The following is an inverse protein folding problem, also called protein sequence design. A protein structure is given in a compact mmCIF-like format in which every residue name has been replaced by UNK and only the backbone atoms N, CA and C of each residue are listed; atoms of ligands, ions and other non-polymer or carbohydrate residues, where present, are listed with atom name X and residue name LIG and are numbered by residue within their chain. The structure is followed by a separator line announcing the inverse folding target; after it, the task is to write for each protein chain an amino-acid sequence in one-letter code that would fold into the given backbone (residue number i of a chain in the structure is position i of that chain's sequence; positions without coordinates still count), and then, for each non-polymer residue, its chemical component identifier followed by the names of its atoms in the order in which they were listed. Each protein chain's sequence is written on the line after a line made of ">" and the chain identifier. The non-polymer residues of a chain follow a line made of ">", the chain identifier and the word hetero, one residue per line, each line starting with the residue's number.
data_IF_960273069066
#
_entry.id   IF_960273069066
#
_cell.length_a   1.000
_cell.length_b   1.000
_cell.length_c   1.000
_cell.angle_alpha   90.00
_cell.angle_beta   90.00
_cell.angle_gamma   90.00
#
_symmetry.space_group_name_H-M   'P 1'
#
loop_
_entity.id
_entity.type
_entity.pdbx_description
1 polymer ?
#
# COMPACT_ATOMS: atom_id res chain seq x y z
N UNK A 1 10.96 -24.65 -0.40
CA UNK A 1 10.09 -23.67 0.19
C UNK A 1 10.60 -22.08 0.34
N UNK A 2 9.88 -21.19 -0.44
CA UNK A 2 10.64 -20.03 -0.70
C UNK A 2 10.65 -19.09 0.61
N UNK A 3 11.83 -18.80 0.71
CA UNK A 3 12.15 -17.73 1.68
C UNK A 3 10.63 -16.43 1.87
N UNK A 4 10.38 -16.82 3.83
CA UNK A 4 9.71 -15.29 3.89
C UNK A 4 10.95 -14.35 4.36
N UNK A 5 10.37 -13.28 3.13
CA UNK A 5 10.88 -11.66 3.47
C UNK A 5 10.19 -11.04 3.64
N UNK A 6 8.99 -10.82 4.52
CA UNK A 6 8.25 -10.08 4.82
C UNK A 6 8.40 -9.43 5.98
N UNK A 7 9.43 -8.92 6.58
CA UNK A 7 9.01 -8.02 7.45
C UNK A 7 9.95 -6.80 6.72
N UNK A 8 9.52 -6.00 6.52
CA UNK A 8 9.31 -4.22 6.09
C UNK A 8 10.04 -4.37 5.06
N UNK A 9 9.12 -3.91 3.61
CA UNK A 9 9.22 -3.10 3.00
C UNK A 9 8.30 -1.66 2.85
N UNK A 10 8.63 -0.99 3.20
CA UNK A 10 8.00 0.66 3.38
C UNK A 10 9.28 1.30 2.66
N UNK A 11 9.52 1.57 1.35
CA UNK A 11 10.35 2.38 0.55
C UNK A 11 9.82 3.58 0.41
N UNK A 12 10.29 4.70 1.70
CA UNK A 12 10.31 5.93 1.88
C UNK A 12 11.43 6.61 1.29
N UNK A 13 11.21 7.23 0.05
CA UNK A 13 12.13 8.08 -0.69
C UNK A 13 12.45 9.56 0.08
N UNK A 14 13.00 9.30 0.87
CA UNK A 14 14.01 10.51 1.68
C UNK A 14 14.58 11.77 0.89
N UNK A 15 13.67 12.41 0.37
CA UNK A 15 13.99 13.73 -0.41
C UNK A 15 14.23 14.47 1.13
N UNK A 16 15.71 14.91 1.44
CA UNK A 16 16.03 15.70 2.76
C UNK A 16 15.55 17.12 1.98
N UNK A 17 14.80 18.37 2.41
CA UNK A 17 14.60 19.71 2.20
C UNK A 17 14.92 20.20 3.48
N UNK A 18 15.97 20.56 3.61
CA UNK A 18 16.23 21.21 5.35
C UNK A 18 15.34 22.87 5.23
N UNK A 19 14.49 22.62 6.28
CA UNK A 19 14.06 23.69 6.43
C UNK A 19 14.70 24.54 8.09
N UNK A 20 15.07 25.50 8.43
CA UNK A 20 15.58 26.07 9.68
C UNK A 20 14.40 26.78 10.29
N UNK A 21 14.51 26.39 11.57
CA UNK A 21 13.12 26.05 12.76
C UNK A 21 13.53 28.15 13.23
N UNK A 22 12.41 27.81 13.91
CA UNK A 22 12.32 28.37 15.12
C UNK A 22 11.39 27.89 16.29
N UNK A 23 12.11 27.92 17.87
CA UNK A 23 11.89 27.74 18.92
C UNK A 23 10.96 28.53 19.50
N UNK A 24 10.02 27.82 20.20
CA UNK A 24 9.18 28.30 21.55
C UNK A 24 9.00 27.35 22.55
N UNK A 25 9.61 27.88 23.82
CA UNK A 25 8.80 26.90 24.89
C UNK A 25 7.79 27.55 25.56
N UNK A 26 7.20 26.55 25.92
CA UNK A 26 6.45 26.99 27.64
C UNK A 26 5.81 26.23 28.42
N UNK A 27 6.82 26.10 29.89
CA UNK A 27 5.81 25.28 30.16
C UNK A 27 4.94 25.80 31.04
N UNK A 28 4.08 25.18 31.66
CA UNK A 28 3.23 25.55 33.17
C UNK A 28 2.87 24.35 33.59
N UNK A 29 3.01 23.58 34.84
CA UNK A 29 2.22 22.78 35.50
C UNK A 29 1.06 23.62 36.44
N UNK A 30 0.45 23.49 37.05
CA UNK A 30 0.01 23.49 38.50
C UNK A 30 -1.37 22.56 38.73
N UNK A 31 -0.86 22.04 40.58
CA UNK A 31 -1.80 21.32 41.18
C UNK A 31 -3.03 21.24 41.47
N UNK A 32 -3.39 20.25 41.88
CA UNK A 32 -4.35 20.02 43.23
C UNK A 32 -5.67 20.91 43.19
N UNK A 33 -7.06 19.23 43.57
CA UNK A 33 -7.18 18.83 44.63
C UNK A 33 -8.11 17.57 44.70
N UNK A 34 -7.72 16.89 45.89
CA UNK A 34 -8.41 15.90 46.51
C UNK A 34 -9.92 16.03 47.32
N UNK A 35 -10.60 15.16 47.27
CA UNK A 35 -11.75 14.89 48.28
C UNK A 35 -11.85 13.45 48.38
N UNK A 36 -11.27 12.62 49.49
CA UNK A 36 -12.28 11.44 49.81
C UNK A 36 -13.40 11.89 50.98
N UNK A 37 -14.29 10.66 50.88
CA UNK A 37 -14.54 10.18 52.07
C UNK A 37 -15.38 9.10 51.50
N UNK A 38 -15.90 7.69 52.30
CA UNK A 38 -16.55 6.16 51.96
C UNK A 38 -17.11 6.88 53.28
N UNK A 39 -17.93 5.42 53.83
CA UNK A 39 -18.02 3.68 53.84
C UNK A 39 -19.26 3.16 53.53
N UNK A 40 -20.11 2.17 52.74
CA UNK A 40 -19.72 1.16 54.37
C UNK A 40 -20.63 -0.38 53.14
N UNK A 41 -20.12 -1.63 52.93
CA UNK A 41 -20.29 -2.73 53.35
C UNK A 41 -21.20 -3.91 52.81
N UNK A 42 -20.64 -4.76 52.29
CA UNK A 42 -20.77 -6.20 52.62
C UNK A 42 -22.07 -6.67 51.96
N UNK A 43 -21.76 -8.04 50.56
CA UNK A 43 -22.17 -9.42 51.52
C UNK A 43 -21.02 -10.40 50.42
N UNK A 44 -20.47 -11.29 50.92
CA UNK A 44 -19.47 -12.31 50.26
C UNK A 44 -20.81 -13.43 49.52
N UNK A 45 -20.20 -13.95 48.69
CA UNK A 45 -20.61 -14.92 47.83
C UNK A 45 -19.75 -16.10 47.22
N UNK A 46 -19.10 -17.00 47.52
CA UNK A 46 -17.70 -17.62 46.94
C UNK A 46 -17.99 -18.36 45.99
N UNK A 47 -17.45 -18.49 44.69
CA UNK A 47 -17.61 -19.63 43.54
C UNK A 47 -16.22 -19.53 43.03
N UNK A 48 -15.75 -20.54 43.17
CA UNK A 48 -13.82 -20.76 42.94
C UNK A 48 -13.49 -20.31 41.63
N UNK A 49 -12.82 -19.33 41.38
CA UNK A 49 -12.10 -19.31 40.11
C UNK A 49 -11.25 -20.67 40.27
N UNK A 50 -10.56 -21.25 38.98
CA UNK A 50 -9.93 -21.81 38.54
C UNK A 50 -8.85 -20.50 38.70
N UNK A 51 -7.83 -20.04 39.10
CA UNK A 51 -6.84 -19.51 39.11
C UNK A 51 -5.78 -20.19 38.18
N UNK A 52 -5.65 -20.02 37.60
CA UNK A 52 -4.04 -20.15 36.46
C UNK A 52 -3.53 -19.45 36.43
N UNK A 53 -2.43 -19.41 37.57
CA UNK A 53 -0.85 -18.60 37.29
C UNK A 53 -0.73 -17.80 36.44
N UNK A 54 -1.30 -16.41 36.99
CA UNK A 54 -0.67 -15.04 36.31
C UNK A 54 0.54 -14.41 36.35
N UNK A 55 1.70 -15.03 36.01
CA UNK A 55 2.65 -14.81 36.31
C UNK A 55 3.72 -13.85 35.38
N UNK A 56 2.89 -13.04 35.56
CA UNK A 56 3.04 -11.69 34.71
C UNK A 56 4.22 -11.17 35.29
N UNK A 57 5.11 -11.65 35.26
CA UNK A 57 6.43 -10.04 35.94
C UNK A 57 6.33 -9.61 34.69
N UNK A 58 6.32 -8.25 35.00
CA UNK A 58 6.28 -7.23 33.81
C UNK A 58 7.56 -6.99 33.78
N UNK A 59 8.04 -7.25 32.59
CA UNK A 59 9.41 -7.31 31.82
C UNK A 59 9.98 -5.29 31.63
N UNK A 60 10.89 -5.49 32.08
CA UNK A 60 11.48 -4.48 31.97
C UNK A 60 12.08 -4.24 30.55
N UNK A 61 11.40 -4.00 29.53
CA UNK A 61 11.33 -3.96 28.33
C UNK A 61 11.91 -2.90 27.72
N UNK A 62 12.36 -1.79 28.11
CA UNK A 62 13.44 -0.62 27.93
C UNK A 62 14.77 -1.37 28.06
N UNK A 63 14.98 -2.05 28.80
CA UNK A 63 16.46 -3.09 29.71
C UNK A 63 16.84 -3.94 28.47
N UNK A 64 16.12 -4.65 27.72
CA UNK A 64 16.10 -5.99 27.57
C UNK A 64 16.77 -5.44 25.96
N UNK A 65 18.25 -6.68 26.00
CA UNK A 65 18.98 -6.53 24.72
C UNK A 65 18.15 -7.64 24.10
N UNK A 66 18.71 -7.33 22.58
CA UNK A 66 18.45 -8.75 21.70
C UNK A 66 18.71 -9.95 22.29
N UNK A 67 20.10 -10.15 23.01
CA UNK A 67 20.79 -11.03 23.52
C UNK A 67 19.51 -11.90 24.70
N UNK A 68 19.34 -11.04 25.83
CA UNK A 68 18.20 -11.42 26.12
C UNK A 68 17.41 -12.45 26.11
N UNK A 69 16.51 -11.86 24.64
CA UNK A 69 15.38 -12.63 23.76
C UNK A 69 16.17 -13.65 23.20
N UNK A 70 17.20 -13.83 23.00
CA UNK A 70 17.37 -14.95 21.90
C UNK A 70 18.41 -15.93 22.21
N UNK A 71 19.31 -16.11 23.35
CA UNK A 71 20.16 -16.38 23.81
C UNK A 71 19.86 -17.98 24.13
N UNK A 72 18.62 -18.47 24.35
CA UNK A 72 18.54 -19.57 24.04
C UNK A 72 17.85 -20.42 22.72
N UNK A 73 17.31 -19.50 22.08
CA UNK A 73 16.79 -19.11 20.69
C UNK A 73 17.69 -19.99 19.30
N UNK A 74 18.88 -18.88 19.57
CA UNK A 74 19.41 -18.99 18.45
C UNK A 74 20.49 -20.39 17.86
N UNK A 75 20.69 -21.04 18.82
CA UNK A 75 21.61 -22.12 18.64
C UNK A 75 20.23 -23.35 18.29
N UNK A 76 19.30 -23.24 17.73
CA UNK A 76 17.65 -24.25 17.42
C UNK A 76 17.72 -24.13 15.75
N UNK A 77 17.27 -25.10 15.70
CA UNK A 77 17.07 -25.37 13.86
C UNK A 77 15.07 -24.64 13.68
N UNK A 78 14.35 -24.75 15.13
CA UNK A 78 13.21 -24.47 14.97
C UNK A 78 12.63 -24.09 16.28
N UNK A 79 11.44 -23.22 16.52
CA UNK A 79 11.30 -23.09 17.87
C UNK A 79 9.87 -23.71 17.95
N UNK A 80 9.67 -24.27 19.64
CA UNK A 80 8.44 -24.51 19.63
C UNK A 80 7.39 -23.37 19.96
N UNK A 81 5.50 -23.88 19.73
CA UNK A 81 4.85 -23.04 19.76
C UNK A 81 5.25 -22.16 21.16
N UNK A 82 5.32 -22.55 21.95
CA UNK A 82 6.21 -21.87 23.43
C UNK A 82 6.68 -20.79 23.35
N UNK A 83 8.02 -21.12 22.80
CA UNK A 83 9.39 -20.19 22.76
C UNK A 83 8.86 -19.02 21.50
N UNK A 84 8.11 -19.41 20.30
CA UNK A 84 7.56 -18.77 19.44
C UNK A 84 6.78 -17.53 20.65
N UNK A 85 5.33 -18.15 21.10
CA UNK A 85 4.39 -17.36 21.63
C UNK A 85 5.34 -16.36 22.42
N UNK A 86 5.77 -17.22 23.87
CA UNK A 86 6.82 -16.29 24.39
C UNK A 86 7.54 -14.76 24.00
N UNK A 87 8.00 -15.15 22.65
CA UNK A 87 9.22 -14.05 21.94
C UNK A 87 8.00 -13.32 21.19
N UNK A 88 7.02 -13.54 20.56
CA UNK A 88 5.95 -12.36 19.56
C UNK A 88 5.39 -12.26 20.97
N UNK A 89 5.14 -12.51 21.66
CA UNK A 89 4.49 -11.47 23.46
C UNK A 89 5.15 -10.96 23.94
N UNK A 90 6.43 -10.29 23.42
CA UNK A 90 6.71 -9.32 23.50
C UNK A 90 6.71 -8.16 22.80
N UNK A 91 6.04 -8.02 21.91
CA UNK A 91 5.55 -6.98 21.07
C UNK A 91 4.38 -6.08 21.45
N UNK A 92 3.85 -6.52 23.21
CA UNK A 92 2.62 -6.05 23.69
C UNK A 92 3.30 -4.79 24.37
N UNK A 93 4.76 -4.50 24.40
CA UNK A 93 5.52 -3.03 24.79
C UNK A 93 5.89 -2.49 23.85
N UNK A 94 5.72 -2.80 22.85
CA UNK A 94 6.32 -2.22 21.09
C UNK A 94 4.73 -1.03 20.94
N UNK A 95 5.32 0.52 21.02
CA UNK A 95 4.49 1.44 20.60
C UNK A 95 3.86 1.42 19.54
N UNK A 96 2.36 1.46 19.12
CA UNK A 96 1.61 1.76 17.91
C UNK A 96 1.60 2.86 17.25
N UNK A 97 2.36 3.08 16.05
CA UNK A 97 2.84 4.50 15.92
C UNK A 97 1.07 5.36 15.23
N UNK A 98 1.52 6.45 14.93
CA UNK A 98 0.42 7.08 14.35
C UNK A 98 -0.31 6.79 12.94
N UNK A 99 0.57 6.14 12.58
CA UNK A 99 0.18 5.11 10.79
C UNK A 99 0.12 3.83 11.35
N UNK A 100 -0.52 3.64 12.04
CA UNK A 100 -1.17 2.02 12.49
C UNK A 100 -0.06 0.74 12.45
N UNK A 101 1.17 1.19 12.74
CA UNK A 101 2.01 0.20 12.36
C UNK A 101 3.11 -0.05 14.43
N UNK A 102 3.56 -1.21 14.53
CA UNK A 102 4.89 -1.23 15.38
C UNK A 102 5.93 -0.37 15.51
N UNK A 103 5.91 0.17 16.51
CA UNK A 103 7.64 1.02 16.48
C UNK A 103 8.70 0.44 15.71
N UNK A 104 9.08 0.67 14.65
CA UNK A 104 10.40 -0.09 13.88
C UNK A 104 11.69 -0.15 14.87
N UNK A 105 12.41 -1.04 14.57
CA UNK A 105 13.76 -0.94 15.60
C UNK A 105 13.94 -1.98 16.83
N UNK A 106 12.49 -2.13 17.50
CA UNK A 106 12.04 -2.51 18.77
C UNK A 106 12.96 -3.94 18.43
N UNK A 107 13.30 -4.24 20.20
CA UNK A 107 14.61 -4.97 20.67
C UNK A 107 13.65 -6.68 20.26
N UNK A 108 12.11 -6.75 20.18
CA UNK A 108 11.55 -7.62 19.68
C UNK A 108 11.54 -7.87 17.88
N UNK A 109 11.70 -7.15 17.71
CA UNK A 109 11.60 -7.03 15.50
C UNK A 109 13.27 -7.58 15.39
N UNK A 110 14.23 -6.82 16.24
CA UNK A 110 16.00 -7.39 15.97
C UNK A 110 15.92 -8.45 16.52
N UNK A 111 15.05 -8.93 17.31
CA UNK A 111 15.43 -10.77 17.71
C UNK A 111 14.82 -11.55 16.72
N UNK A 112 13.49 -11.38 15.81
CA UNK A 112 13.41 -11.84 14.96
C UNK A 112 14.34 -12.06 14.03
N UNK A 113 14.52 -10.80 13.56
CA UNK A 113 15.38 -10.89 12.42
C UNK A 113 17.23 -11.53 12.46
N UNK A 114 17.27 -11.47 13.70
CA UNK A 114 18.38 -12.14 14.15
C UNK A 114 18.21 -13.77 14.20
N UNK A 115 17.21 -14.28 14.07
CA UNK A 115 16.78 -15.52 14.11
C UNK A 115 16.62 -15.88 12.84
N UNK A 116 16.28 -15.09 11.74
CA UNK A 116 16.04 -15.32 10.47
C UNK A 116 18.03 -15.16 9.69
N UNK A 117 18.59 -14.56 10.46
CA UNK A 117 19.89 -14.42 10.18
C UNK A 117 20.46 -16.06 10.87
N UNK A 118 20.09 -16.48 11.57
CA UNK A 118 20.46 -17.74 12.11
C UNK A 118 20.16 -18.83 11.23
N UNK A 119 19.16 -18.65 10.67
CA UNK A 119 17.89 -19.56 9.55
C UNK A 119 17.54 -20.49 10.93
N UNK A 120 17.10 -20.04 11.74
CA UNK A 120 15.82 -20.65 12.83
C UNK A 120 14.48 -20.41 12.43
N UNK A 121 13.64 -21.71 12.15
CA UNK A 121 12.60 -21.63 11.82
C UNK A 121 11.66 -21.52 13.21
N UNK A 122 10.63 -20.57 12.91
CA UNK A 122 9.43 -20.36 13.67
C UNK A 122 8.26 -20.33 12.58
N UNK A 123 6.98 -21.57 13.02
CA UNK A 123 5.54 -20.95 12.42
C UNK A 123 4.84 -21.03 13.51
N UNK A 124 3.66 -20.14 13.40
CA UNK A 124 2.54 -19.56 14.53
C UNK A 124 1.50 -20.81 14.30
N UNK A 125 1.16 -21.54 14.74
CA UNK A 125 0.40 -22.79 15.23
C UNK A 125 -0.90 -22.07 14.97
N UNK A 126 -2.31 -22.80 15.04
CA UNK A 126 -3.13 -22.38 15.23
C UNK A 126 -3.58 -22.34 16.73
N UNK A 127 -3.32 -22.65 17.70
CA UNK A 127 -3.21 -22.76 18.95
C UNK A 127 -2.19 -21.55 19.36
N UNK A 128 -1.33 -20.72 18.57
CA UNK A 128 -0.68 -19.55 19.30
C UNK A 128 -1.49 -18.28 18.46
N UNK A 129 -1.60 -18.40 17.12
CA UNK A 129 -2.81 -17.34 16.39
C UNK A 129 -4.07 -17.49 17.27
N UNK A 130 -4.80 -18.53 18.07
CA UNK A 130 -5.96 -18.09 18.80
C UNK A 130 -5.72 -17.45 20.25
N UNK A 131 -4.29 -17.78 20.62
CA UNK A 131 -3.72 -17.13 22.04
C UNK A 131 -3.69 -15.61 21.73
N UNK A 132 -2.79 -15.54 20.63
CA UNK A 132 -3.04 -13.98 20.50
C UNK A 132 -4.03 -12.96 19.71
N UNK A 133 -4.44 -13.88 18.91
CA UNK A 133 -6.09 -12.55 18.57
C UNK A 133 -7.08 -12.58 19.73
N UNK A 134 -7.14 -13.13 20.67
CA UNK A 134 -7.56 -13.15 22.32
C UNK A 134 -7.28 -12.31 23.01
N UNK A 135 -5.71 -11.71 22.99
CA UNK A 135 -5.24 -11.27 24.03
C UNK A 135 -5.69 -9.63 24.50
N UNK A 136 -5.65 -9.48 25.51
CA UNK A 136 -5.93 -7.74 25.98
C UNK A 136 -4.84 -6.43 25.30
N UNK A 137 -4.31 -7.08 24.84
CA UNK A 137 -3.32 -6.10 24.20
C UNK A 137 -3.53 -6.29 22.32
N UNK A 138 -3.83 -4.77 21.73
CA UNK A 138 -3.85 -4.67 20.46
C UNK A 138 -2.67 -4.78 19.65
N UNK A 139 -1.70 -4.67 20.46
CA UNK A 139 -0.39 -5.15 19.51
C UNK A 139 -0.67 -6.83 18.82
N UNK A 140 -0.61 -7.38 20.26
CA UNK A 140 -0.83 -8.76 20.09
C UNK A 140 -1.52 -9.46 19.32
N UNK A 141 -3.09 -8.91 18.88
CA UNK A 141 -4.23 -8.96 17.93
C UNK A 141 -3.92 -8.64 16.63
N UNK A 142 -3.31 -7.57 16.25
CA UNK A 142 -2.43 -6.81 15.14
C UNK A 142 -1.74 -7.92 14.66
N UNK A 143 -1.05 -8.52 15.61
CA UNK A 143 0.55 -9.39 15.24
C UNK A 143 -0.22 -10.56 15.25
N UNK A 144 -1.41 -11.20 15.47
CA UNK A 144 -2.05 -12.19 14.79
C UNK A 144 -2.86 -12.03 13.58
N UNK A 145 -3.22 -10.98 13.35
CA UNK A 145 -3.73 -10.75 11.95
C UNK A 145 -2.83 -10.68 11.26
N UNK A 146 -1.47 -9.93 11.31
CA UNK A 146 -0.50 -9.89 10.72
C UNK A 146 -0.14 -11.31 9.85
N UNK A 147 0.17 -12.21 11.13
CA UNK A 147 0.52 -13.75 11.01
C UNK A 147 -0.52 -15.05 10.04
N UNK A 148 -1.66 -14.51 9.84
CA UNK A 148 -2.79 -15.13 9.63
C UNK A 148 -3.11 -14.31 7.90
N UNK A 149 -2.17 -13.11 7.41
CA UNK A 149 -2.67 -12.29 6.28
C UNK A 149 -1.44 -13.47 5.25
N UNK A 150 -1.97 -14.18 4.49
CA UNK A 150 -1.31 -14.66 3.73
C UNK A 150 -1.48 -14.63 2.28
N UNK A 151 -0.09 -14.34 1.40
CA UNK A 151 -0.31 -13.49 0.00
C UNK A 151 -1.48 -14.11 -0.96
N UNK A 152 -1.84 -15.07 -0.34
CA UNK A 152 -3.16 -16.14 -1.33
C UNK A 152 -4.09 -16.05 -0.91
N UNK A 153 -4.26 -14.88 0.13
CA UNK A 153 -5.96 -15.15 0.54
C UNK A 153 -5.58 -15.86 2.15
N UNK A 154 -5.89 -15.22 3.02
CA UNK A 154 -5.95 -16.31 4.65
C UNK A 154 -6.84 -17.68 4.57
N UNK A 155 -6.43 -18.26 5.30
CA UNK A 155 -7.33 -19.73 5.97
C UNK A 155 -8.62 -19.52 5.98
N UNK A 156 -9.60 -20.01 6.17
CA UNK A 156 -11.05 -20.07 6.38
C UNK A 156 -11.05 -20.32 7.88
N UNK A 157 -10.46 -21.01 8.72
CA UNK A 157 -10.32 -20.75 10.35
C UNK A 157 -9.55 -19.56 10.50
N UNK A 158 -8.91 -18.93 10.02
CA UNK A 158 -8.74 -17.47 10.21
C UNK A 158 -9.42 -16.60 10.37
N UNK A 159 -10.12 -16.33 9.02
CA UNK A 159 -11.32 -15.63 8.94
C UNK A 159 -12.48 -15.94 9.89
N UNK A 160 -12.74 -16.77 10.14
CA UNK A 160 -13.83 -17.31 11.22
C UNK A 160 -12.91 -16.62 12.77
N UNK A 161 -11.87 -16.93 13.05
CA UNK A 161 -11.18 -16.19 13.69
C UNK A 161 -11.18 -14.73 13.96
N UNK A 162 -10.92 -14.00 12.92
CA UNK A 162 -11.40 -12.46 12.80
C UNK A 162 -12.40 -11.83 12.59
N UNK A 163 -13.18 -12.79 12.22
CA UNK A 163 -14.71 -12.46 12.25
C UNK A 163 -15.08 -12.10 13.26
N UNK A 164 -14.95 -13.53 14.78
CA UNK A 164 -15.44 -13.44 15.73
C UNK A 164 -14.77 -12.09 16.38
N UNK A 165 -13.65 -11.53 16.38
CA UNK A 165 -13.01 -10.12 17.01
C UNK A 165 -13.75 -9.16 16.95
N UNK A 166 -14.09 -9.16 15.58
CA UNK A 166 -14.49 -7.72 14.81
C UNK A 166 -15.89 -7.83 15.15
N UNK A 167 -16.70 -8.50 16.22
CA UNK A 167 -17.69 -8.18 16.59
C UNK A 167 -17.53 -7.08 17.60
N UNK A 168 -16.72 -7.11 18.45
CA UNK A 168 -16.31 -6.33 19.33
C UNK A 168 -14.90 -5.31 19.76
N UNK A 169 -14.19 -5.21 18.74
CA UNK A 169 -12.83 -4.54 18.41
C UNK A 169 -13.50 -3.24 17.90
N UNK A 170 -12.46 -2.36 18.54
CA UNK A 170 -12.73 -1.07 18.35
C UNK A 170 -11.36 -0.33 18.26
N UNK A 171 -10.09 -1.28 18.63
CA UNK A 171 -8.74 -0.52 18.20
C UNK A 171 -8.10 -0.66 16.85
N UNK A 172 -8.07 1.12 16.26
CA UNK A 172 -7.55 1.34 14.91
C UNK A 172 -6.67 0.19 14.41
N UNK A 173 -5.53 0.23 14.91
CA UNK A 173 -4.15 -0.66 14.94
C UNK A 173 -5.01 -1.77 14.48
N UNK A 174 -5.95 -2.95 15.04
CA UNK A 174 -6.41 -3.90 15.22
C UNK A 174 -7.10 -3.73 13.55
N UNK A 175 -8.25 -3.27 13.42
CA UNK A 175 -9.45 -2.84 12.26
C UNK A 175 -8.07 -3.08 11.00
N UNK A 176 -7.68 -2.28 11.13
CA UNK A 176 -6.60 -1.83 9.79
C UNK A 176 -5.82 -3.93 9.32
N UNK A 177 -5.29 -4.01 10.70
CA UNK A 177 -4.88 -5.38 10.03
C UNK A 177 -6.03 -6.69 9.55
N UNK A 178 -7.29 -6.26 10.52
CA UNK A 178 -8.34 -7.34 10.26
C UNK A 178 -8.74 -7.18 8.85
N UNK A 179 -8.39 -6.08 8.32
CA UNK A 179 -9.17 -5.82 6.93
C UNK A 179 -8.05 -6.42 5.87
N UNK A 180 -6.54 -6.48 6.22
CA UNK A 180 -6.08 -7.12 5.65
C UNK A 180 -6.14 -8.88 5.11
N UNK A 181 -6.61 -9.22 7.04
CA UNK A 181 -6.98 -10.66 6.56
C UNK A 181 -8.59 -10.93 6.10
N UNK A 182 -9.58 -10.04 5.72
CA UNK A 182 -10.96 -10.85 5.88
C UNK A 182 -11.52 -10.19 4.24
N UNK A 183 -10.67 -8.79 3.84
CA UNK A 183 -11.65 -8.53 2.67
C UNK A 183 -11.10 -8.98 1.22
N UNK A 184 -10.55 -10.00 1.35
CA UNK A 184 -10.70 -10.51 -0.34
C UNK A 184 -11.72 -11.31 -0.41
N UNK A 185 -12.46 -11.72 0.89
CA UNK A 185 -13.09 -12.61 0.43
C UNK A 185 -14.82 -11.66 0.44
N UNK A 186 -14.77 -10.15 0.19
CA UNK A 186 -15.41 -9.08 0.65
C UNK A 186 -16.70 -9.22 -0.81
N UNK A 187 -16.06 -9.51 -1.78
CA UNK A 187 -17.05 -9.82 -2.83
C UNK A 187 -17.95 -11.05 -3.11
N UNK A 188 -17.37 -12.11 -1.93
CA UNK A 188 -18.17 -13.19 -1.81
C UNK A 188 -18.96 -13.41 -0.72
N UNK A 189 -18.75 -12.29 0.57
CA UNK A 189 -19.42 -12.25 1.74
C UNK A 189 -19.71 -11.42 2.23
N UNK A 190 -21.49 -10.89 2.55
CA UNK A 190 -21.80 -9.19 2.11
C UNK A 190 -21.60 -9.23 3.67
N UNK A 191 -21.32 -9.91 4.94
CA UNK A 191 -21.05 -9.67 6.14
C UNK A 191 -19.77 -8.86 5.88
N UNK A 192 -18.59 -9.34 5.61
CA UNK A 192 -17.42 -8.92 5.27
C UNK A 192 -17.29 -7.93 4.32
N UNK A 193 -18.73 -7.46 3.06
CA UNK A 193 -18.46 -6.42 2.33
C UNK A 193 -18.43 -5.24 3.59
N UNK A 194 -20.13 -5.50 4.01
CA UNK A 194 -20.76 -4.56 5.01
C UNK A 194 -19.46 -3.74 5.78
N UNK A 195 -18.58 -4.92 6.70
CA UNK A 195 -17.37 -4.56 7.52
C UNK A 195 -16.25 -3.59 6.80
N UNK A 196 -16.20 -3.97 5.84
CA UNK A 196 -15.20 -3.53 4.43
C UNK A 196 -15.57 -1.62 4.26
N UNK A 197 -17.06 -1.43 4.05
CA UNK A 197 -17.49 -0.63 3.86
C UNK A 197 -17.46 0.42 4.63
N UNK A 198 -17.95 -0.46 6.07
CA UNK A 198 -18.14 0.53 7.20
C UNK A 198 -16.48 0.82 7.91
N UNK A 199 -15.29 0.25 7.64
CA UNK A 199 -14.13 0.62 7.45
C UNK A 199 -13.24 2.03 6.96
N UNK A 200 -13.91 2.06 5.43
CA UNK A 200 -13.93 2.80 4.80
C UNK A 200 -14.49 4.18 4.93
N UNK A 201 -14.96 4.40 6.17
CA UNK A 201 -15.84 5.08 6.36
C UNK A 201 -15.23 5.30 8.02
N UNK A 202 -14.03 4.75 8.85
CA UNK A 202 -13.59 4.88 10.02
C UNK A 202 -12.40 6.30 10.08
N UNK A 203 -13.12 6.65 11.60
CA UNK A 203 -12.21 8.10 11.78
C UNK A 203 -10.51 8.11 11.90
N UNK A 204 -10.13 7.13 11.91
CA UNK A 204 -8.94 6.70 11.70
C UNK A 204 -8.49 6.62 10.04
N UNK A 205 -7.60 7.48 9.69
CA UNK A 205 -7.28 7.38 8.17
C UNK A 205 -6.59 6.22 7.81
N UNK A 206 -5.59 5.82 8.40
CA UNK A 206 -4.98 4.60 8.56
C UNK A 206 -5.97 3.16 7.85
N UNK A 207 -7.29 3.61 8.73
CA UNK A 207 -7.94 2.62 8.43
C UNK A 207 -8.62 2.70 6.57
N UNK A 208 -9.00 4.03 7.14
CA UNK A 208 -9.92 3.98 5.66
C UNK A 208 -8.84 3.57 4.42
N UNK A 209 -7.66 3.90 4.41
CA UNK A 209 -6.79 4.26 3.49
C UNK A 209 -6.52 2.39 2.94
N UNK A 210 -6.71 1.64 4.17
CA UNK A 210 -6.22 0.02 4.10
C UNK A 210 -7.57 -0.32 2.99
N UNK A 211 -9.26 0.43 4.07
CA UNK A 211 -10.16 -0.09 2.98
C UNK A 211 -10.35 0.27 1.51
N UNK A 212 -9.97 1.49 1.44
CA UNK A 212 -9.67 1.97 0.19
C UNK A 212 -9.13 0.95 -0.40
N UNK A 213 -7.98 0.61 -0.44
CA UNK A 213 -7.27 -0.44 -0.76
C UNK A 213 -8.02 -1.56 -1.54
N UNK A 214 -8.71 -1.97 -0.34
CA UNK A 214 -9.67 -3.62 -0.68
C UNK A 214 -10.53 -3.20 -1.53
N UNK A 215 -11.30 -2.13 -1.72
CA UNK A 215 -12.53 -1.53 -2.16
C UNK A 215 -11.97 -1.56 -3.39
N UNK A 216 -10.99 -1.37 -4.27
CA UNK A 216 -10.04 -1.20 -5.59
C UNK A 216 -9.87 -2.52 -5.95
N UNK A 217 -9.83 -3.91 -5.11
CA UNK A 217 -9.39 -5.21 -5.87
C UNK A 217 -10.67 -5.66 -6.98
N UNK A 218 -9.90 -6.31 -7.58
CA UNK A 218 -11.12 -6.73 -8.56
C UNK A 218 -11.97 -7.39 -8.37
N UNK A 219 -11.93 -8.71 -7.21
CA UNK A 219 -12.96 -9.40 -6.91
C UNK A 219 -14.38 -8.63 -5.85
N UNK A 220 -13.47 -7.35 -5.51
CA UNK A 220 -14.69 -6.41 -4.76
C UNK A 220 -15.39 -5.49 -5.28
N UNK A 221 -15.02 -5.07 -6.29
CA UNK A 221 -15.49 -3.98 -7.66
C UNK A 221 -17.53 -3.88 -7.65
N UNK A 222 -17.65 -5.25 -7.49
CA UNK A 222 -19.09 -5.35 -7.60
C UNK A 222 -19.73 -5.44 -6.17
N UNK A 223 -18.94 -5.23 -5.55
CA UNK A 223 -19.99 -4.59 -3.74
C UNK A 223 -20.60 -3.44 -3.67
N UNK A 224 -21.72 -3.39 -3.97
CA UNK A 224 -23.01 -2.38 -4.00
C UNK A 224 -22.36 -0.98 -3.13
N UNK A 225 -22.39 0.31 -3.54
CA UNK A 225 -21.95 1.14 -2.91
C UNK A 225 -20.53 1.47 -2.77
N UNK A 226 -19.81 0.86 -3.15
CA UNK A 226 -18.34 0.71 -3.08
C UNK A 226 -17.47 1.75 -3.98
N UNK A 227 -18.49 1.67 -5.01
CA UNK A 227 -17.42 2.70 -6.09
C UNK A 227 -17.81 4.40 -5.73
N UNK A 228 -19.28 4.47 -5.27
CA UNK A 228 -19.59 5.85 -4.62
C UNK A 228 -18.62 6.51 -3.20
N UNK A 229 -18.41 5.24 -2.52
CA UNK A 229 -17.18 5.54 -1.38
C UNK A 229 -16.34 5.51 -1.48
N UNK A 230 -15.29 5.03 -2.57
CA UNK A 230 -14.25 5.29 -3.45
C UNK A 230 -14.43 6.20 -3.83
N UNK A 231 -14.95 7.00 -4.50
CA UNK A 231 -15.29 8.57 -5.21
C UNK A 231 -15.32 9.65 -3.96
N UNK A 232 -15.63 9.25 -2.87
CA UNK A 232 -15.95 10.17 -2.02
C UNK A 232 -14.68 10.23 -1.32
N UNK A 233 -13.84 8.95 -1.08
CA UNK A 233 -12.92 8.74 -0.45
C UNK A 233 -11.23 9.18 -2.16
N UNK A 234 -11.31 9.57 -2.64
CA UNK A 234 -10.90 10.22 -3.67
C UNK A 234 -10.35 11.97 -3.58
N UNK A 235 -11.60 11.82 -2.25
CA UNK A 235 -11.67 13.56 -2.21
C UNK A 235 -11.30 13.75 -0.43
N UNK A 236 -10.84 12.81 -0.26
CA UNK A 236 -10.38 12.56 1.30
C UNK A 236 -9.68 13.85 1.61
N UNK A 237 -9.51 13.97 2.72
CA UNK A 237 -8.98 15.62 3.51
C UNK A 237 -7.38 14.46 3.61
N UNK A 238 -7.50 13.54 4.47
CA UNK A 238 -6.05 12.67 4.40
C UNK A 238 -5.30 12.28 2.85
N UNK A 239 -4.30 13.03 2.80
CA UNK A 239 -3.89 12.89 1.42
C UNK A 239 -3.69 10.86 1.15
N UNK A 240 -3.02 10.65 1.59
CA UNK A 240 -3.06 8.99 1.95
C UNK A 240 -4.13 8.20 1.10
N UNK A 241 -4.96 8.53 1.84
CA UNK A 241 -6.58 8.03 1.61
C UNK A 241 -6.87 8.31 -0.05
N UNK A 242 -6.26 9.74 0.06
CA UNK A 242 -6.82 9.89 -1.57
C UNK A 242 -6.14 9.39 -2.16
N UNK A 243 -4.57 9.32 -2.33
CA UNK A 243 -3.74 8.87 -3.23
C UNK A 243 -4.44 7.49 -3.12
N UNK A 244 -3.96 6.69 -2.38
CA UNK A 244 -4.69 5.13 -2.67
C UNK A 244 -5.72 5.44 -2.98
N UNK A 245 -6.79 5.37 -2.96
CA UNK A 245 -8.21 5.88 -3.77
C UNK A 245 -8.19 6.40 -5.36
N UNK A 246 -7.26 7.18 -5.21
CA UNK A 246 -6.94 7.88 -6.31
C UNK A 246 -6.61 6.36 -7.46
N UNK A 247 -5.51 5.87 -6.67
CA UNK A 247 -4.09 5.39 -7.84
C UNK A 247 -5.19 3.60 -8.01
N UNK A 248 -6.25 3.39 -6.85
CA UNK A 248 -6.37 1.94 -7.24
C UNK A 248 -7.80 1.87 -7.96
N UNK A 249 -8.84 2.90 -8.02
CA UNK A 249 -9.71 3.52 -9.06
C UNK A 249 -9.95 3.07 -10.22
N UNK A 250 -8.97 2.30 -10.78
CA UNK A 250 -8.74 2.02 -12.21
C UNK A 250 -9.54 0.63 -12.55
N UNK A 251 -9.89 -0.09 -11.15
CA UNK A 251 -10.61 -1.66 -11.71
C UNK A 251 -12.21 -1.04 -11.92
N UNK A 252 -12.92 0.34 -11.63
CA UNK A 252 -13.87 1.07 -11.88
C UNK A 252 -14.01 1.17 -13.10
N UNK A 253 -13.68 0.79 -13.91
CA UNK A 253 -13.31 0.90 -15.40
C UNK A 253 -14.43 1.97 -16.47
N UNK A 254 -16.17 0.96 -15.97
CA UNK A 254 -17.61 1.62 -16.38
C UNK A 254 -17.63 2.60 -15.82
N UNK A 255 -17.16 3.33 -14.70
CA UNK A 255 -17.65 4.30 -13.76
C UNK A 255 -17.54 5.78 -14.77
N UNK A 256 -18.02 6.85 -15.11
CA UNK A 256 -17.63 7.48 -15.50
C UNK A 256 -17.76 8.70 -14.90
N UNK A 257 -18.01 8.80 -13.61
CA UNK A 257 -17.98 9.66 -12.66
C UNK A 257 -16.84 9.86 -11.83
N UNK A 258 -15.46 8.35 -12.09
CA UNK A 258 -14.47 8.18 -11.41
C UNK A 258 -14.08 8.57 -12.91
N UNK A 259 -14.01 8.18 -13.97
CA UNK A 259 -13.51 8.63 -15.13
C UNK A 259 -12.85 9.77 -15.11
N UNK A 260 -13.97 10.71 -15.10
CA UNK A 260 -14.75 11.97 -15.29
C UNK A 260 -13.46 13.08 -14.50
N UNK A 261 -13.34 12.40 -13.10
CA UNK A 261 -12.73 13.10 -11.83
C UNK A 261 -11.15 12.95 -12.37
N UNK A 262 -10.77 11.85 -12.51
CA UNK A 262 -9.51 11.40 -12.92
C UNK A 262 -9.12 12.24 -14.63
N UNK A 263 -9.69 12.53 -15.36
CA UNK A 263 -9.63 12.98 -16.69
C UNK A 263 -9.23 14.54 -15.90
N UNK A 264 -10.13 15.23 -15.29
CA UNK A 264 -9.66 16.43 -14.58
C UNK A 264 -8.60 16.69 -13.82
N UNK A 265 -8.35 15.99 -13.00
CA UNK A 265 -6.70 15.80 -12.13
C UNK A 265 -5.48 15.78 -13.41
N UNK A 266 -5.39 15.03 -14.29
CA UNK A 266 -4.50 14.98 -15.55
C UNK A 266 -4.27 15.89 -16.68
N UNK A 267 -5.60 16.68 -16.33
CA UNK A 267 -5.56 17.67 -17.42
C UNK A 267 -5.81 19.29 -17.02
N UNK A 268 -5.22 18.95 -15.22
CA UNK A 268 -4.84 20.29 -14.69
C UNK A 268 -3.41 20.62 -14.05
N UNK A 269 -2.46 20.71 -14.87
CA UNK A 269 -1.35 21.52 -14.57
C UNK A 269 -0.93 21.98 -13.39
N UNK A 270 -1.86 22.68 -12.42
CA UNK A 270 -1.61 22.72 -10.67
C UNK A 270 -1.85 21.90 -9.84
N UNK A 271 -2.32 20.48 -10.47
CA UNK A 271 -2.39 19.18 -10.16
C UNK A 271 -1.25 18.02 -10.42
N UNK A 272 0.06 18.63 -10.66
CA UNK A 272 0.94 17.73 -11.27
C UNK A 272 1.28 16.25 -9.98
N UNK A 273 1.10 17.12 -9.12
CA UNK A 273 2.40 15.76 -8.28
C UNK A 273 0.83 14.41 -8.04
N UNK A 274 -0.35 14.47 -8.59
CA UNK A 274 -1.24 13.83 -8.37
C UNK A 274 -1.61 12.93 -9.59
N UNK A 275 -0.83 13.62 -10.75
CA UNK A 275 -0.62 12.98 -12.26
C UNK A 275 -0.23 11.57 -12.60
N UNK A 276 1.15 11.36 -11.50
CA UNK A 276 1.39 10.01 -11.62
C UNK A 276 0.43 8.93 -11.33
N UNK A 277 -0.18 9.17 -10.15
CA UNK A 277 -1.16 8.42 -9.18
C UNK A 277 -2.32 8.16 -9.79
N UNK A 278 -3.21 9.63 -10.63
CA UNK A 278 -4.48 9.67 -10.59
C UNK A 278 -4.48 8.92 -12.54
N UNK A 279 -3.14 8.97 -12.93
CA UNK A 279 -2.85 8.86 -14.39
C UNK A 279 -2.78 7.39 -14.76
N UNK A 280 -1.94 6.78 -13.57
CA UNK A 280 -2.27 5.21 -13.32
C UNK A 280 -3.44 4.65 -13.57
N UNK A 281 -4.55 5.18 -12.67
CA UNK A 281 -6.09 4.64 -12.64
C UNK A 281 -6.54 4.90 -14.00
N UNK A 282 -6.56 6.16 -14.70
CA UNK A 282 -6.67 6.02 -15.99
C UNK A 282 -6.50 4.73 -17.45
N UNK A 283 -5.25 4.63 -17.16
CA UNK A 283 -4.33 3.98 -18.11
C UNK A 283 -4.61 2.05 -17.33
N UNK A 284 -5.19 2.13 -15.90
CA UNK A 284 -6.06 0.51 -15.81
C UNK A 284 -7.33 0.52 -16.04
N UNK A 285 -7.85 1.59 -16.66
CA UNK A 285 -9.21 1.78 -16.88
C UNK A 285 -9.07 1.24 -18.54
N UNK A 286 -8.33 1.98 -19.37
CA UNK A 286 -8.37 1.47 -21.07
C UNK A 286 -7.39 0.67 -21.52
N UNK A 287 -6.36 0.95 -20.77
CA UNK A 287 -5.23 -0.46 -20.98
C UNK A 287 -5.27 -2.13 -20.01
N UNK A 288 -4.77 -1.09 -18.66
CA UNK A 288 -5.12 -2.15 -17.48
C UNK A 288 -3.79 -3.13 -18.17
N UNK A 289 -2.22 -2.41 -18.31
CA UNK A 289 -0.76 -3.15 -18.99
C UNK A 289 -0.71 -4.83 -18.38
N UNK A 290 -1.21 -4.74 -17.23
CA UNK A 290 -0.85 -6.47 -16.50
C UNK A 290 -1.72 -7.50 -16.85
N UNK A 291 -2.79 -7.21 -17.26
CA UNK A 291 -3.78 -8.21 -17.83
C UNK A 291 -4.40 -7.92 -18.94
N UNK A 292 -4.24 -6.61 -19.81
CA UNK A 292 -4.42 -6.44 -20.99
C UNK A 292 -6.58 -6.59 -21.19
N UNK A 293 -7.30 -5.72 -20.41
CA UNK A 293 -8.52 -6.10 -20.10
C UNK A 293 -8.97 -4.76 -19.94
N UNK A 294 -8.66 -3.49 -19.87
CA UNK A 294 -9.10 -2.09 -20.17
C UNK A 294 -9.84 -1.73 -21.18
N UNK A 295 -11.08 -1.39 -20.95
CA UNK A 295 -11.89 -1.02 -21.82
C UNK A 295 -12.32 0.16 -22.40
N UNK A 296 -12.14 1.62 -21.81
CA UNK A 296 -12.74 2.97 -21.64
C UNK A 296 -12.00 3.33 -23.09
N UNK A 297 -12.57 4.43 -23.74
CA UNK A 297 -12.01 5.72 -24.52
C UNK A 297 -11.94 7.09 -24.09
N UNK A 298 -13.25 7.00 -22.65
CA UNK A 298 -12.62 8.67 -22.41
C UNK A 298 -11.54 8.46 -21.79
N UNK A 299 -10.87 7.30 -20.96
CA UNK A 299 -9.63 7.10 -20.39
C UNK A 299 -8.37 7.20 -20.97
N UNK A 300 -8.89 6.54 -22.55
CA UNK A 300 -7.76 6.60 -23.51
C UNK A 300 -7.60 7.84 -23.82
N UNK A 301 -8.69 8.62 -23.94
CA UNK A 301 -8.67 10.01 -25.14
C UNK A 301 -7.96 11.31 -23.64
N UNK A 302 -8.06 11.36 -22.51
CA UNK A 302 -7.89 11.63 -21.93
C UNK A 302 -6.19 11.44 -21.95
N UNK A 303 -5.62 10.15 -21.60
CA UNK A 303 -4.46 10.02 -21.77
C UNK A 303 -3.70 10.29 -22.65
N UNK A 304 -4.09 10.55 -23.78
CA UNK A 304 -3.80 10.87 -25.06
C UNK A 304 -3.38 12.41 -25.15
N UNK A 305 -4.78 13.03 -24.84
CA UNK A 305 -4.63 14.58 -24.83
C UNK A 305 -3.67 14.87 -23.70
N UNK A 306 -3.42 14.50 -22.64
CA UNK A 306 -2.09 14.85 -21.40
C UNK A 306 -0.90 14.77 -22.27
N UNK A 307 -0.53 13.42 -22.99
CA UNK A 307 0.67 13.25 -23.31
C UNK A 307 0.73 14.27 -24.85
N UNK A 308 0.03 14.46 -25.47
CA UNK A 308 0.22 15.66 -26.76
C UNK A 308 0.06 16.88 -26.16
N UNK A 309 -0.04 17.63 -24.97
CA UNK A 309 0.27 18.61 -23.96
C UNK A 309 1.58 19.26 -24.47
N UNK A 310 1.37 20.65 -25.42
CA UNK A 310 3.06 21.16 -25.84
C UNK A 310 3.43 21.94 -24.91
N UNK A 311 2.81 22.78 -23.80
CA UNK A 311 3.11 23.18 -22.62
C UNK A 311 3.82 22.25 -21.58
N UNK A 312 4.98 21.77 -21.82
CA UNK A 312 5.96 21.28 -20.87
C UNK A 312 6.80 21.53 -20.09
N UNK A 313 6.82 20.85 -19.11
CA UNK A 313 8.13 20.99 -17.82
C UNK A 313 8.73 20.17 -16.95
N UNK A 314 9.40 20.61 -16.00
CA UNK A 314 10.07 19.49 -15.50
C UNK A 314 9.17 18.58 -14.63
N UNK A 315 7.91 18.55 -14.63
CA UNK A 315 6.61 18.16 -13.95
C UNK A 315 5.78 17.30 -14.65
N UNK A 316 5.46 18.16 -16.14
CA UNK A 316 4.75 17.83 -16.96
C UNK A 316 5.16 17.34 -18.30
N UNK A 317 4.77 16.38 -19.17
CA UNK A 317 4.47 14.81 -18.53
C UNK A 317 5.07 14.67 -17.34
N UNK A 318 4.57 14.22 -16.28
CA UNK A 318 4.82 13.18 -15.16
C UNK A 318 5.56 12.19 -15.60
N UNK A 319 6.66 11.56 -15.11
CA UNK A 319 7.10 10.35 -16.14
C UNK A 319 6.75 9.27 -16.00
N UNK A 320 6.16 8.91 -14.56
CA UNK A 320 5.57 7.97 -14.29
C UNK A 320 3.98 7.56 -15.19
N UNK A 321 2.72 8.14 -15.64
CA UNK A 321 2.41 8.30 -16.42
C UNK A 321 3.00 7.65 -17.66
N UNK A 322 3.84 7.55 -18.00
CA UNK A 322 4.44 7.32 -19.16
C UNK A 322 4.71 5.95 -18.86
N UNK A 323 5.58 5.47 -17.85
CA UNK A 323 6.05 4.48 -17.04
C UNK A 323 5.05 3.01 -17.27
N UNK A 324 3.53 3.81 -16.56
CA UNK A 324 2.43 2.49 -16.38
C UNK A 324 2.06 2.33 -18.25
N UNK A 325 2.35 3.06 -18.98
CA UNK A 325 2.30 3.51 -20.56
C UNK A 325 3.22 1.93 -21.20
N UNK A 326 4.00 2.07 -20.89
CA UNK A 326 5.22 1.00 -21.48
C UNK A 326 5.17 -0.12 -20.81
N UNK A 327 4.90 -0.60 -19.73
CA UNK A 327 4.96 -1.95 -19.16
C UNK A 327 3.62 -2.66 -20.10
N UNK A 328 3.61 -3.11 -21.32
CA UNK A 328 2.75 -4.07 -21.75
C UNK A 328 3.07 -5.45 -21.90
N UNK A 329 1.89 -6.17 -21.53
CA UNK A 329 2.72 -7.48 -21.60
C UNK A 329 2.29 -8.16 -22.76
N UNK A 330 3.55 -8.65 -23.42
CA UNK A 330 3.50 -9.08 -24.53
C UNK A 330 2.34 -9.95 -25.04
N UNK A 331 1.42 -10.82 -23.55
CA UNK A 331 0.21 -11.83 -24.29
C UNK A 331 -0.96 -10.45 -24.05
N UNK A 332 -1.41 -10.76 -25.00
CA UNK A 332 -2.92 -10.21 -24.78
C UNK A 332 -3.22 -8.85 -25.54
N UNK A 333 -1.74 -8.15 -25.65
CA UNK A 333 -1.83 -6.76 -26.50
C UNK A 333 -2.72 -6.80 -27.93
N UNK A 334 -2.21 -8.13 -28.81
CA UNK A 334 -3.08 -7.97 -30.14
C UNK A 334 -4.51 -8.12 -30.38
N UNK A 335 -5.05 -8.83 -29.46
CA UNK A 335 -6.16 -8.93 -29.20
C UNK A 335 -7.27 -8.12 -28.29
N UNK A 336 -6.72 -7.44 -27.70
CA UNK A 336 -6.98 -5.80 -26.50
C UNK A 336 -7.16 -5.01 -28.26
N UNK A 337 -5.96 -4.68 -28.90
CA UNK A 337 -6.17 -3.90 -29.66
C UNK A 337 -7.84 -4.27 -31.27
N UNK A 338 -7.32 -5.20 -30.85
CA UNK A 338 -8.76 -5.84 -32.31
C UNK A 338 -10.50 -5.01 -31.22
N UNK A 339 -10.05 -5.61 -30.09
CA UNK A 339 -11.18 -4.89 -29.29
C UNK A 339 -11.47 -3.74 -29.12
N UNK A 340 -10.41 -2.94 -28.62
CA UNK A 340 -10.51 -1.27 -28.86
C UNK A 340 -10.59 -0.20 -29.94
N UNK A 341 -11.38 0.08 -31.13
CA UNK A 341 -11.15 0.60 -32.22
C UNK A 341 -11.24 1.82 -31.79
N UNK A 342 -11.09 2.44 -30.82
CA UNK A 342 -10.29 3.83 -30.68
C UNK A 342 -9.22 3.90 -30.38
N UNK A 343 -8.32 3.17 -30.28
CA UNK A 343 -6.54 3.03 -30.02
C UNK A 343 -5.93 3.27 -31.31
N UNK A 344 -5.28 4.53 -31.12
CA UNK A 344 -4.40 4.78 -32.07
C UNK A 344 -2.80 4.94 -31.41
N UNK A 345 -2.12 3.97 -32.54
CA UNK A 345 -0.78 3.88 -31.98
C UNK A 345 0.14 4.84 -32.74
N UNK A 346 -0.34 5.37 -33.84
CA UNK A 346 0.50 6.57 -34.15
C UNK A 346 0.31 7.31 -33.44
N UNK A 347 -0.86 8.11 -32.99
CA UNK A 347 -0.86 8.88 -32.00
C UNK A 347 -0.34 9.13 -30.75
N UNK A 348 -0.11 7.83 -30.18
CA UNK A 348 0.75 7.68 -28.86
C UNK A 348 1.93 8.13 -29.02
N UNK A 349 3.00 7.62 -30.80
CA UNK A 349 4.49 7.56 -30.78
C UNK A 349 4.30 8.73 -30.77
N UNK A 350 3.70 9.71 -32.04
CA UNK A 350 3.52 10.87 -32.24
C UNK A 350 4.18 11.84 -31.14
N UNK A 351 2.89 11.92 -29.89
CA UNK A 351 3.18 12.39 -28.50
C UNK A 351 4.29 12.13 -27.85
N UNK A 352 4.81 11.10 -28.31
CA UNK A 352 6.15 10.37 -27.28
C UNK A 352 7.60 11.04 -28.42
N UNK A 353 7.45 10.86 -29.52
CA UNK A 353 8.76 11.88 -30.15
C UNK A 353 8.46 13.73 -30.02
N UNK A 354 7.22 13.75 -29.97
CA UNK A 354 7.58 15.84 -29.47
C UNK A 354 7.73 15.62 -28.35
N UNK A 355 7.54 14.79 -27.16
CA UNK A 355 7.96 14.77 -26.08
C UNK A 355 9.75 14.46 -25.38
N UNK A 356 10.12 13.60 -26.48
CA UNK A 356 11.92 13.03 -26.66
C UNK A 356 12.34 14.40 -27.14
N UNK A 357 11.73 15.43 -27.84
CA UNK A 357 12.81 16.70 -28.45
C UNK A 357 12.70 17.88 -27.51
N UNK A 358 11.69 17.81 -26.81
CA UNK A 358 11.51 19.00 -25.83
C UNK A 358 12.53 18.93 -24.77
N UNK A 359 13.35 19.97 -24.93
CA UNK A 359 14.32 19.93 -23.69
C UNK A 359 13.69 20.66 -22.47
N UNK A 360 12.82 20.74 -22.64
CA UNK A 360 11.69 21.60 -20.77
C UNK A 360 11.31 20.08 -20.16
N UNK A 361 11.09 19.20 -20.72
CA UNK A 361 10.69 17.85 -20.33
C UNK A 361 11.64 17.15 -19.83
N UNK A 362 10.60 16.40 -18.48
CA UNK A 362 12.14 16.13 -17.31
C UNK A 362 12.51 14.85 -18.34
N UNK A 363 14.00 14.50 -17.91
CA UNK A 363 14.52 13.65 -18.46
C UNK A 363 13.84 12.10 -18.34
N UNK A 364 13.41 11.80 -17.41
CA UNK A 364 12.73 10.74 -17.11
C UNK A 364 11.40 10.43 -18.46
N UNK A 365 11.22 11.33 -18.07
CA UNK A 365 9.62 11.55 -19.37
C UNK A 365 10.26 10.90 -20.46
N UNK A 366 11.77 11.86 -20.86
CA UNK A 366 12.10 11.45 -22.50
C UNK A 366 12.24 10.34 -22.48
N UNK A 367 12.79 9.95 -21.50
CA UNK A 367 13.30 8.28 -21.24
C UNK A 367 12.44 7.12 -21.26
N UNK A 368 11.22 7.39 -20.56
CA UNK A 368 10.17 6.60 -20.76
C UNK A 368 9.10 6.52 -22.22
N UNK A 369 9.00 7.76 -23.03
CA UNK A 369 8.90 7.63 -24.22
C UNK A 369 9.52 6.96 -25.03
N UNK A 370 10.98 6.85 -25.07
CA UNK A 370 11.13 5.60 -25.81
C UNK A 370 10.64 4.62 -25.00
N UNK A 371 10.35 4.34 -24.07
CA UNK A 371 9.97 2.59 -23.50
C UNK A 371 8.64 2.76 -24.42
N UNK A 372 8.00 3.29 -24.17
CA UNK A 372 6.87 3.29 -24.70
C UNK A 372 6.72 3.45 -26.35
N UNK A 373 7.90 3.96 -27.01
CA UNK A 373 7.74 3.60 -28.76
C UNK A 373 8.10 2.29 -28.56
N UNK A 374 9.03 1.79 -28.03
CA UNK A 374 8.82 0.18 -27.82
C UNK A 374 8.65 -0.70 -28.01
N UNK A 375 7.51 -0.66 -26.43
CA UNK A 375 6.40 -1.05 -26.02
C UNK A 375 5.30 -1.48 -27.27
N UNK A 376 4.59 -0.28 -27.86
CA UNK A 376 4.21 0.15 -28.68
C UNK A 376 3.68 0.11 -30.33
N UNK A 377 5.54 -0.07 -30.60
CA UNK A 377 5.71 -0.45 -32.18
C UNK A 377 6.71 -0.85 -32.11
N UNK A 378 7.16 -1.47 -31.43
CA UNK A 378 8.73 -2.47 -31.07
C UNK A 378 9.69 -1.75 -31.79
N UNK A 379 10.65 -2.58 -32.18
CA UNK A 379 12.35 -2.37 -32.84
C UNK A 379 11.90 -1.23 -33.96
N UNK A 380 10.99 -1.76 -34.68
CA UNK A 380 10.81 -0.78 -36.34
C UNK A 380 10.42 0.61 -36.07
N UNK A 381 9.70 1.29 -34.76
CA UNK A 381 9.20 2.36 -34.57
C UNK A 381 10.64 3.08 -33.82
N UNK A 382 11.25 2.03 -33.12
CA UNK A 382 12.74 2.44 -32.00
C UNK A 382 13.52 3.14 -33.28
N UNK A 383 13.72 2.34 -34.56
CA UNK A 383 14.51 2.28 -35.47
C UNK A 383 14.28 3.79 -36.25
N UNK A 384 13.22 3.79 -36.15
CA UNK A 384 12.70 5.15 -36.98
C UNK A 384 12.94 6.41 -36.57
N UNK A 385 12.91 6.37 -34.86
CA UNK A 385 13.34 7.86 -34.31
C UNK A 385 15.22 8.24 -34.23
N UNK A 386 15.71 7.38 -34.32
CA UNK A 386 17.39 7.20 -34.74
C UNK A 386 18.04 8.55 -34.70
N UNK A 387 17.54 9.48 -36.23
CA UNK A 387 18.10 10.84 -36.46
C UNK A 387 17.53 11.72 -35.25
N UNK A 388 16.13 11.66 -35.00
CA UNK A 388 15.82 12.04 -33.94
C UNK A 388 16.72 12.52 -32.92
N UNK A 389 16.90 11.29 -31.70
CA UNK A 389 17.64 11.02 -30.93
C UNK A 389 19.37 11.43 -31.37
N UNK A 390 20.09 10.97 -32.29
CA UNK A 390 21.22 11.92 -32.87
C UNK A 390 21.21 13.41 -32.85
N UNK A 391 19.96 13.81 -33.32
CA UNK A 391 19.26 15.23 -33.13
C UNK A 391 19.96 16.09 -31.92
N UNK A 392 19.62 15.49 -30.50
CA UNK A 392 19.55 16.11 -29.64
C UNK A 392 21.12 16.74 -29.03
N UNK A 393 21.08 17.76 -28.44
CA UNK A 393 22.05 18.41 -28.36
C UNK A 393 22.05 18.97 -27.00
N UNK A 394 21.19 18.76 -26.61
CA UNK A 394 20.54 19.35 -24.97
C UNK A 394 21.73 18.56 -24.08
N UNK A 395 21.40 19.35 -22.19
CA UNK A 395 22.24 18.80 -21.42
C UNK A 395 21.87 17.51 -21.16
N UNK A 396 20.47 16.71 -21.21
CA UNK A 396 19.87 15.30 -21.10
C UNK A 396 20.40 14.55 -22.20
N UNK A 397 20.67 14.72 -23.60
CA UNK A 397 21.25 14.19 -24.49
C UNK A 397 21.62 13.25 -24.26
N UNK A 398 23.04 13.30 -23.58
CA UNK A 398 23.27 11.89 -23.55
C UNK A 398 22.86 10.82 -22.62
N UNK A 399 22.10 11.09 -21.77
CA UNK A 399 21.37 9.85 -21.07
C UNK A 399 20.08 9.29 -21.62
N UNK A 400 19.73 10.50 -22.53
CA UNK A 400 18.38 9.89 -23.46
C UNK A 400 18.82 8.95 -24.67
N UNK A 401 20.07 9.79 -25.06
CA UNK A 401 21.18 8.77 -25.87
C UNK A 401 21.39 6.98 -25.93
N UNK A 402 21.74 7.24 -24.25
CA UNK A 402 22.19 5.84 -23.53
C UNK A 402 20.92 4.90 -23.44
N UNK A 403 19.60 5.09 -22.89
CA UNK A 403 18.33 4.75 -22.83
C UNK A 403 18.09 4.22 -24.21
N UNK A 404 17.90 4.73 -25.07
CA UNK A 404 17.68 4.54 -26.53
C UNK A 404 18.56 3.30 -26.99
N UNK A 405 19.77 3.19 -26.94
CA UNK A 405 20.90 2.49 -27.37
C UNK A 405 20.46 0.92 -26.06
N UNK A 406 20.05 1.23 -24.98
CA UNK A 406 19.77 0.28 -24.57
C UNK A 406 18.35 -0.76 -25.16
N UNK A 407 17.50 0.25 -25.02
CA UNK A 407 16.45 0.06 -25.52
C UNK A 407 16.17 -0.96 -27.31
N UNK A 408 16.65 -0.47 -28.04
CA UNK A 408 17.19 -0.84 -29.04
C UNK A 408 18.10 -2.56 -29.16
N UNK A 409 18.44 -2.85 -27.67
CA UNK A 409 19.68 -4.33 -27.84
C UNK A 409 17.96 -4.92 -27.32
N UNK A 410 17.46 -4.82 -26.77
CA UNK A 410 16.29 -5.97 -25.79
C UNK A 410 15.19 -6.10 -27.33
#
# INVERSE_FOLDING_TARGET
>A
MRKNKYLLHIIIALTITASVGITACKSSTDETKISADDPTSSVVEENKELESQKNTRDLDYKSLTVEDLTKNLISKNELTDEEFLELVSTYRYVPITEDLNLEDGSVTQQAFSLLDDKNVKYTASQNVLKTLIKSEYPQLRGIACELMDEFNGAKEENIDLVKEILKTETEPFVLRRAVSVVAYKAGEDPEIAKFLLDMAKNENPGVRERAAYWLCIGSNKDIEGAQDLVFELMQDENKEVMRTACEKSGVFRDNTKITEYLKTILLDDSKYELHGICGKALIDMWLNPTYMNGHNETAYNATVEYIEKTSRNENIPEFTVLNYMSGISDTGFEEWKVQNPYYNKDKIISAMIEIIKDPNANSLARASAIEVIHAYGKKEALASIKSVIEALTDKDASFIKDVFSKELTK
#
